data_IF_255729842406
#
_entry.id   IF_255729842406
#
_cell.length_a   1.000
_cell.length_b   1.000
_cell.length_c   1.000
_cell.angle_alpha   90.00
_cell.angle_beta   90.00
_cell.angle_gamma   90.00
#
_symmetry.space_group_name_H-M   'P 1'
#
loop_
_entity.id
_entity.type
_entity.pdbx_description
1 polymer ?
#
# COMPACT_ATOMS: atom_id res chain seq x y z
N UNK A 1 -1.50 4.41 34.64
CA UNK A 1 -1.80 3.72 33.19
C UNK A 1 -0.31 4.39 32.39
N UNK A 2 0.54 3.74 31.86
CA UNK A 2 1.40 4.66 31.28
C UNK A 2 1.45 4.59 29.69
N UNK A 3 0.85 5.48 29.14
CA UNK A 3 0.54 5.85 27.99
C UNK A 3 1.50 4.83 26.74
N UNK A 4 0.74 4.31 26.07
CA UNK A 4 1.99 3.60 25.21
C UNK A 4 2.34 4.41 24.17
N UNK A 5 3.94 4.88 24.63
CA UNK A 5 4.72 5.79 23.44
C UNK A 5 4.39 5.20 21.61
N UNK A 6 3.47 5.65 20.64
CA UNK A 6 3.62 5.32 19.42
C UNK A 6 5.06 5.56 19.01
N UNK A 7 5.60 4.57 18.74
CA UNK A 7 7.00 4.80 18.43
C UNK A 7 7.12 5.22 16.97
N UNK A 8 8.29 6.38 17.17
CA UNK A 8 8.64 7.47 15.79
C UNK A 8 8.26 6.83 14.54
N UNK A 9 7.62 7.10 13.63
CA UNK A 9 7.72 6.74 12.26
C UNK A 9 8.89 7.20 11.38
N UNK A 10 9.81 6.72 11.61
CA UNK A 10 11.24 7.12 11.30
C UNK A 10 11.31 7.14 9.72
N UNK A 11 10.93 5.80 9.50
CA UNK A 11 11.32 5.49 7.68
C UNK A 11 10.10 5.74 6.76
N UNK A 12 9.16 6.90 7.31
CA UNK A 12 7.85 7.44 6.15
C UNK A 12 9.00 7.93 5.02
N UNK A 13 9.76 8.86 5.18
CA UNK A 13 10.11 9.22 4.48
C UNK A 13 10.74 8.39 3.32
N UNK A 14 11.35 7.46 3.79
CA UNK A 14 11.94 6.38 2.73
C UNK A 14 11.33 5.93 2.11
N UNK A 15 10.00 5.30 3.16
CA UNK A 15 8.55 4.46 2.30
C UNK A 15 8.32 4.78 1.02
N UNK A 16 7.83 6.33 1.52
CA UNK A 16 7.27 7.05 -0.10
C UNK A 16 7.81 6.96 -1.29
N UNK A 17 9.45 7.28 -0.81
CA UNK A 17 10.74 7.72 -1.75
C UNK A 17 10.47 6.02 -2.68
N UNK A 18 10.58 5.37 -2.13
CA UNK A 18 10.24 3.75 -2.42
C UNK A 18 9.01 3.62 -3.44
N UNK A 19 8.08 3.76 -2.79
CA UNK A 19 6.84 3.63 -3.42
C UNK A 19 6.06 4.65 -4.67
N UNK A 20 6.91 5.99 -4.51
CA UNK A 20 6.60 6.68 -5.76
C UNK A 20 7.08 6.38 -6.90
N UNK A 21 8.64 5.26 -6.73
CA UNK A 21 9.57 4.95 -8.05
C UNK A 21 8.68 3.63 -8.22
N UNK A 22 7.94 2.90 -7.54
CA UNK A 22 7.31 1.25 -8.00
C UNK A 22 5.83 2.18 -8.22
N UNK A 23 4.96 2.92 -7.85
CA UNK A 23 4.29 3.37 -8.48
C UNK A 23 4.38 4.15 -10.43
N UNK A 24 5.39 5.05 -10.58
CA UNK A 24 5.80 5.59 -11.61
C UNK A 24 5.55 4.40 -12.52
N UNK A 25 6.78 2.97 -11.97
CA UNK A 25 7.10 1.89 -13.07
C UNK A 25 5.88 1.24 -13.41
N UNK A 26 4.52 1.02 -12.71
CA UNK A 26 2.90 0.27 -12.76
C UNK A 26 2.08 1.13 -13.20
N UNK A 27 2.45 2.60 -13.03
CA UNK A 27 2.40 3.72 -13.81
C UNK A 27 1.84 3.66 -15.45
N UNK A 28 3.15 3.21 -16.23
CA UNK A 28 3.40 2.93 -16.88
C UNK A 28 3.28 1.25 -17.58
N UNK A 29 3.73 0.37 -17.03
CA UNK A 29 3.57 -0.91 -17.19
C UNK A 29 3.85 -1.29 -17.79
N UNK A 30 4.02 -2.72 -18.34
CA UNK A 30 4.98 -2.89 -20.30
C UNK A 30 6.12 -3.82 -19.22
N UNK A 31 7.22 -4.46 -20.44
CA UNK A 31 8.36 -4.55 -20.04
C UNK A 31 9.27 -3.87 -19.23
N UNK A 32 10.30 -4.47 -18.32
CA UNK A 32 11.66 -3.44 -17.57
C UNK A 32 12.14 -4.25 -18.29
N UNK A 33 13.49 -3.95 -17.96
CA UNK A 33 14.65 -4.47 -17.46
C UNK A 33 15.07 -4.91 -15.84
N UNK A 34 15.38 -5.81 -15.44
CA UNK A 34 15.52 -5.76 -13.77
C UNK A 34 16.73 -7.02 -13.68
N UNK A 35 17.70 -6.41 -13.27
CA UNK A 35 19.21 -7.29 -13.12
C UNK A 35 19.43 -7.94 -14.02
N UNK A 36 19.12 -7.75 -15.53
CA UNK A 36 19.68 -8.60 -16.54
C UNK A 36 18.53 -9.64 -17.18
N UNK A 37 17.38 -9.49 -16.31
CA UNK A 37 16.40 -10.52 -16.40
C UNK A 37 14.96 -9.43 -17.25
N UNK A 38 14.18 -9.91 -17.75
CA UNK A 38 13.14 -9.06 -17.96
C UNK A 38 11.48 -9.48 -17.47
N UNK A 39 10.77 -8.63 -16.64
CA UNK A 39 10.07 -8.20 -16.09
C UNK A 39 8.63 -7.98 -16.64
N UNK A 40 8.06 -8.47 -16.66
CA UNK A 40 6.00 -8.07 -17.46
C UNK A 40 5.39 -7.19 -16.08
N UNK A 41 5.49 -5.64 -15.94
CA UNK A 41 4.75 -5.55 -14.92
C UNK A 41 3.40 -5.27 -15.62
N UNK A 42 1.70 -5.43 -14.39
CA UNK A 42 0.79 -4.87 -14.74
C UNK A 42 0.81 -3.19 -14.70
N UNK A 43 -0.04 -2.89 -15.47
CA UNK A 43 -0.67 -1.28 -15.53
C UNK A 43 -1.59 -1.25 -14.02
N UNK A 44 -1.27 -0.32 -13.08
CA UNK A 44 -2.47 -0.09 -12.08
C UNK A 44 -3.53 0.62 -12.69
N UNK A 45 -4.32 -0.11 -11.58
CA UNK A 45 -6.05 0.39 -11.92
C UNK A 45 -6.18 1.67 -11.46
N UNK A 46 -6.97 2.50 -11.96
CA UNK A 46 -7.86 3.87 -11.63
C UNK A 46 -8.87 4.13 -11.60
N UNK A 47 -9.50 4.64 -10.47
CA UNK A 47 -10.28 4.14 -10.08
C UNK A 47 -11.57 5.55 -10.50
N UNK A 48 -12.40 5.55 -11.39
CA UNK A 48 -13.67 6.43 -11.51
C UNK A 48 -14.56 7.24 -10.54
N UNK A 49 -15.00 6.18 -9.33
CA UNK A 49 -15.90 6.53 -8.67
C UNK A 49 -16.11 5.97 -7.35
N UNK A 50 -16.35 6.38 -6.21
CA UNK A 50 -15.97 5.57 -4.95
C UNK A 50 -16.94 4.20 -4.73
N UNK A 51 -17.69 3.90 -5.08
CA UNK A 51 -18.29 2.64 -5.49
C UNK A 51 -17.11 1.85 -6.04
N UNK A 52 -16.46 2.30 -6.60
CA UNK A 52 -15.20 0.97 -7.70
C UNK A 52 -14.19 0.94 -6.44
N UNK A 53 -14.03 2.15 -5.93
CA UNK A 53 -13.02 1.84 -4.42
C UNK A 53 -13.53 0.97 -3.91
N UNK A 54 -14.88 1.46 -2.80
CA UNK A 54 -15.72 0.14 -1.80
C UNK A 54 -15.44 -1.00 -2.39
N UNK A 55 -16.13 -1.40 -4.12
CA UNK A 55 -15.68 -2.88 -4.00
C UNK A 55 -14.11 -3.49 -4.78
N UNK A 56 -13.62 -2.55 -4.48
CA UNK A 56 -11.86 -2.85 -4.95
C UNK A 56 -11.60 -3.06 -3.62
N UNK A 57 -12.01 -2.57 -2.71
CA UNK A 57 -11.40 -3.17 -1.04
C UNK A 57 -12.36 -3.75 -0.38
N UNK A 58 -13.04 -4.29 -0.73
CA UNK A 58 -14.31 -5.85 -0.72
C UNK A 58 -13.91 -6.88 -0.97
N UNK A 59 -12.82 -6.71 -2.09
CA UNK A 59 -12.32 -8.00 -2.97
C UNK A 59 -11.00 -7.53 -2.03
N UNK A 60 -10.65 -6.76 -1.99
CA UNK A 60 -8.95 -7.17 -0.57
C UNK A 60 -9.27 -7.58 0.40
N UNK A 61 -10.83 -7.51 1.03
CA UNK A 61 -11.30 -7.75 2.40
C UNK A 61 -11.23 -9.52 2.03
N UNK A 62 -11.76 -10.13 1.02
CA UNK A 62 -11.95 -11.15 0.55
C UNK A 62 -10.48 -12.50 0.60
N UNK A 63 -9.50 -11.63 0.33
CA UNK A 63 -8.18 -12.14 0.40
C UNK A 63 -7.62 -12.29 1.56
N UNK A 64 -7.98 -11.74 2.81
CA UNK A 64 -7.70 -11.66 4.24
C UNK A 64 -8.46 -12.08 5.31
N UNK A 65 -9.33 -12.98 5.18
CA UNK A 65 -10.60 -13.89 6.46
C UNK A 65 -9.60 -13.42 7.32
N UNK A 66 -10.53 -13.36 8.20
CA UNK A 66 -10.11 -12.93 9.77
C UNK A 66 -9.72 -11.26 10.46
N UNK A 67 -9.76 -10.89 9.60
CA UNK A 67 -9.22 -9.53 9.64
C UNK A 67 -10.19 -8.38 9.83
N UNK A 68 -10.57 -7.97 10.64
CA UNK A 68 -12.02 -6.49 10.62
C UNK A 68 -12.31 -6.09 9.31
N UNK A 69 -13.46 -5.95 9.45
CA UNK A 69 -14.04 -5.09 8.19
C UNK A 69 -13.52 -3.47 8.03
N UNK A 70 -13.02 -3.20 6.89
CA UNK A 70 -12.72 -1.78 6.53
C UNK A 70 -13.68 -0.73 5.60
N UNK A 71 -14.45 -0.03 6.08
CA UNK A 71 -14.88 0.91 5.39
C UNK A 71 -14.10 1.72 4.48
N UNK A 72 -14.89 2.50 3.26
CA UNK A 72 -14.17 3.83 2.57
C UNK A 72 -15.41 4.84 2.50
N UNK A 73 -14.81 6.28 2.56
CA UNK A 73 -15.52 7.27 2.50
C UNK A 73 -14.87 8.49 1.46
N UNK A 74 -15.71 9.45 1.30
CA UNK A 74 -14.94 10.08 0.62
C UNK A 74 -14.14 11.27 1.77
N UNK A 75 -12.84 11.73 1.20
CA UNK A 75 -12.22 13.38 2.16
C UNK A 75 -12.47 14.19 1.85
N UNK A 76 -12.81 14.94 2.05
CA UNK A 76 -13.02 16.82 1.48
C UNK A 76 -12.11 16.98 1.38
N UNK A 77 -10.68 16.98 2.13
CA UNK A 77 -9.38 17.30 2.08
C UNK A 77 -8.64 16.70 1.07
N UNK A 78 -8.13 17.31 0.32
CA UNK A 78 -7.50 16.95 -0.91
C UNK A 78 -6.05 16.46 -0.80
N UNK A 79 -5.17 16.52 0.50
CA UNK A 79 -3.75 16.48 0.62
C UNK A 79 -2.55 15.15 0.96
N UNK A 80 -4.03 14.26 1.36
CA UNK A 80 -3.94 12.73 1.92
C UNK A 80 -4.81 11.77 1.24
N UNK A 81 -4.33 10.45 1.32
CA UNK A 81 -5.73 9.38 1.43
C UNK A 81 -5.08 8.99 3.41
N UNK A 82 -5.89 8.71 3.78
CA UNK A 82 -5.75 8.00 5.06
C UNK A 82 -6.56 6.83 5.77
N UNK A 83 -5.88 5.39 6.17
CA UNK A 83 -6.56 4.65 7.15
C UNK A 83 -6.87 5.28 8.47
N UNK A 84 -7.82 5.38 9.52
CA UNK A 84 -7.98 5.56 10.47
C UNK A 84 -9.08 4.74 11.00
N UNK A 85 -8.98 3.93 11.63
CA UNK A 85 -9.99 3.31 13.18
C UNK A 85 -10.91 2.15 12.03
N UNK A 86 -10.25 1.35 11.18
CA UNK A 86 -10.99 0.67 10.21
C UNK A 86 -12.16 1.67 8.93
N UNK A 87 -11.66 2.64 8.98
CA UNK A 87 -12.06 3.69 7.66
C UNK A 87 -10.86 4.17 7.30
N UNK A 88 -10.98 3.94 5.55
CA UNK A 88 -10.12 4.42 4.51
C UNK A 88 -10.68 5.82 3.47
N UNK A 89 -10.28 6.89 4.12
CA UNK A 89 -10.80 7.76 3.77
C UNK A 89 -9.72 8.42 2.20
N UNK A 90 -10.95 8.42 1.28
CA UNK A 90 -9.97 9.00 -0.35
C UNK A 90 -10.37 10.57 -1.16
N UNK A 91 -9.54 11.36 -0.91
CA UNK A 91 -10.32 12.31 -1.87
C UNK A 91 -10.41 12.01 -3.43
N UNK A 92 -11.68 11.33 -3.56
CA UNK A 92 -12.05 11.44 -5.42
C UNK A 92 -12.36 12.15 -5.93
N UNK A 93 -11.74 13.75 -5.56
CA UNK A 93 -11.22 14.94 -6.24
C UNK A 93 -10.32 15.18 -7.17
N UNK A 94 -8.83 14.29 -6.13
CA UNK A 94 -7.90 14.52 -6.54
C UNK A 94 -7.17 13.06 -7.29
N UNK A 95 -7.02 13.14 -8.64
CA UNK A 95 -6.73 12.33 -9.45
C UNK A 95 -5.91 11.14 -9.04
N UNK A 96 -4.67 11.59 -8.72
CA UNK A 96 -3.46 10.86 -8.06
C UNK A 96 -3.96 9.98 -6.56
N UNK A 97 -5.11 10.33 -6.12
CA UNK A 97 -5.41 9.04 -4.65
C UNK A 97 -6.33 8.24 -5.40
N UNK A 98 -6.57 8.15 -6.73
CA UNK A 98 -7.86 7.14 -7.05
C UNK A 98 -6.92 6.13 -8.06
N UNK A 99 -5.93 5.85 -7.40
CA UNK A 99 -5.07 4.85 -7.76
C UNK A 99 -4.66 3.64 -7.03
N UNK A 100 -4.38 2.90 -7.34
CA UNK A 100 -4.71 1.70 -6.77
C UNK A 100 -3.55 1.09 -5.65
N UNK A 101 -2.52 1.92 -6.11
CA UNK A 101 -1.01 1.86 -5.74
C UNK A 101 -1.65 2.74 -4.03
N UNK A 102 -2.47 3.56 -4.03
CA UNK A 102 -2.51 4.25 -2.93
C UNK A 102 -3.47 3.79 -1.90
N UNK A 103 -4.44 3.03 -3.05
CA UNK A 103 -5.33 1.71 -1.26
C UNK A 103 -4.80 0.85 -1.38
N UNK A 104 -3.99 0.02 -1.79
CA UNK A 104 -3.14 -0.75 -1.10
C UNK A 104 -2.22 -0.22 -0.06
N UNK A 105 -1.68 1.22 0.18
CA UNK A 105 -0.65 1.52 0.96
C UNK A 105 -1.99 1.60 1.82
N UNK A 106 -2.85 1.86 2.05
CA UNK A 106 -4.04 2.32 2.92
C UNK A 106 -4.67 1.18 3.71
N UNK A 107 -4.77 0.07 2.54
CA UNK A 107 -4.91 -1.18 3.28
C UNK A 107 -4.17 -2.06 3.93
N UNK A 108 -2.74 -1.84 3.79
CA UNK A 108 -1.61 -2.11 4.19
C UNK A 108 -1.60 -1.35 5.84
N UNK A 109 -1.77 -0.30 5.73
CA UNK A 109 -2.08 0.40 7.52
C UNK A 109 -3.07 -0.53 8.35
N UNK A 110 -4.07 -0.83 7.41
CA UNK A 110 -5.71 -1.37 7.88
C UNK A 110 -5.12 -2.84 8.62
N UNK A 111 -4.19 -3.83 7.61
CA UNK A 111 -3.37 -4.91 8.17
C UNK A 111 -2.33 -4.54 9.00
N UNK A 112 -1.58 -3.43 9.36
CA UNK A 112 -0.72 -3.24 10.16
C UNK A 112 -1.29 -2.71 11.26
N UNK A 113 -2.52 -2.35 11.30
CA UNK A 113 -3.43 -1.36 12.40
C UNK A 113 -3.80 -2.36 14.23
N UNK A 114 -3.24 -3.92 14.26
CA UNK A 114 -2.90 -4.39 15.04
C UNK A 114 -1.91 -4.19 15.79
N UNK A 115 -0.58 -3.97 14.86
CA UNK A 115 0.78 -3.99 15.43
C UNK A 115 1.08 -3.27 16.12
N UNK A 116 1.77 -3.57 17.05
CA UNK A 116 2.95 -1.83 18.11
C UNK A 116 4.28 -1.29 17.17
N UNK A 117 3.93 -1.63 15.88
CA UNK A 117 5.02 -1.33 15.01
C UNK A 117 5.09 0.53 14.31
N UNK A 118 5.72 1.27 13.89
CA UNK A 118 5.63 2.48 13.70
C UNK A 118 4.84 2.37 12.67
N UNK A 119 4.01 3.24 11.70
CA UNK A 119 2.91 3.12 10.94
C UNK A 119 3.48 2.82 9.65
N UNK A 120 4.80 3.01 9.31
CA UNK A 120 5.89 2.55 7.92
C UNK A 120 7.01 1.55 8.73
N UNK A 121 6.77 0.80 9.54
CA UNK A 121 7.71 -0.03 9.72
C UNK A 121 7.76 -1.38 9.34
N UNK A 122 8.82 -2.05 9.51
CA UNK A 122 8.76 -3.44 9.07
C UNK A 122 7.49 -4.39 8.53
N UNK A 123 6.54 -4.14 9.52
CA UNK A 123 5.35 -5.15 9.28
C UNK A 123 4.51 -4.57 8.35
N UNK A 124 4.46 -3.20 8.53
CA UNK A 124 3.66 -2.84 7.16
C UNK A 124 4.08 -2.99 5.62
N UNK A 125 5.25 -2.54 5.89
CA UNK A 125 6.54 -3.01 4.23
C UNK A 125 6.07 -4.23 4.04
N UNK A 126 6.46 -5.88 5.10
CA UNK A 126 5.55 -6.94 4.44
C UNK A 126 4.65 -6.72 3.72
N UNK A 127 3.07 -6.20 5.03
CA UNK A 127 1.69 -6.51 4.60
C UNK A 127 1.79 -5.72 3.09
N UNK A 128 2.49 -4.50 2.81
CA UNK A 128 1.77 -4.02 1.62
C UNK A 128 2.44 -4.87 0.38
N UNK A 129 4.04 -5.55 0.64
CA UNK A 129 4.02 -6.11 -0.51
C UNK A 129 3.47 -7.48 -0.71
N UNK A 130 3.14 -8.25 0.16
CA UNK A 130 2.34 -9.73 0.00
C UNK A 130 0.65 -8.73 -0.44
N UNK A 131 0.23 -8.07 -0.04
CA UNK A 131 -0.68 -7.42 -0.88
C UNK A 131 -0.96 -6.99 -2.00
N UNK A 132 0.30 -6.49 -2.59
CA UNK A 132 0.54 -6.41 -3.94
C UNK A 132 0.76 -7.60 -4.62
N UNK A 133 1.66 -8.53 -4.49
CA UNK A 133 1.82 -9.73 -4.85
C UNK A 133 0.17 -10.65 -5.33
N UNK A 134 -0.94 -10.60 -4.13
CA UNK A 134 -2.39 -10.55 -4.44
C UNK A 134 -3.16 -10.53 -5.22
N UNK A 135 -3.06 -8.91 -4.94
CA UNK A 135 -4.19 -7.84 -5.57
C UNK A 135 -3.18 -7.59 -7.12
N UNK A 136 -2.45 -7.60 -7.29
CA UNK A 136 -1.58 -7.24 -8.41
C UNK A 136 -0.96 -8.31 -9.55
N UNK A 137 0.65 -8.56 -9.14
CA UNK A 137 1.17 -9.71 -9.55
C UNK A 137 2.55 -9.85 -8.89
N UNK A 138 3.23 -11.08 -8.90
CA UNK A 138 3.94 -11.23 -8.13
C UNK A 138 5.78 -10.24 -8.87
N UNK A 139 5.38 -9.92 -10.34
CA UNK A 139 6.84 -9.01 -10.27
C UNK A 139 6.74 -7.52 -9.93
N UNK A 140 5.19 -6.57 -10.03
CA UNK A 140 5.26 -5.74 -8.95
C UNK A 140 5.21 -5.34 -7.70
N UNK A 141 5.49 -6.79 -6.98
CA UNK A 141 5.64 -7.05 -5.46
C UNK A 141 6.97 -7.30 -5.70
N UNK A 142 8.01 -7.93 -6.80
CA UNK A 142 9.49 -8.16 -6.39
C UNK A 142 10.15 -6.67 -6.77
N UNK A 143 9.08 -5.83 -7.48
CA UNK A 143 9.72 -4.53 -7.91
C UNK A 143 9.60 -3.51 -6.61
N UNK A 144 8.71 -3.88 -6.08
CA UNK A 144 8.63 -2.60 -4.85
C UNK A 144 9.60 -3.35 -3.42
N UNK A 145 9.67 -5.00 -3.35
CA UNK A 145 10.66 -5.09 -2.74
C UNK A 145 11.91 -4.28 -2.77
N UNK A 146 12.57 -4.43 -3.93
CA UNK A 146 14.16 -3.49 -4.51
C UNK A 146 13.71 -2.38 -4.15
N UNK A 147 12.08 -1.39 -4.85
CA UNK A 147 12.10 -0.25 -4.08
C UNK A 147 12.85 -0.01 -2.74
N UNK A 148 12.15 -0.74 -2.17
CA UNK A 148 12.09 -0.75 -0.63
C UNK A 148 13.75 -0.99 -0.10
N UNK A 149 14.30 -1.63 -0.72
CA UNK A 149 15.62 -2.17 -0.30
C UNK A 149 16.69 -1.22 -1.16
N UNK A 150 16.55 -0.41 -1.91
CA UNK A 150 17.23 0.47 -2.48
C UNK A 150 17.11 1.86 -1.71
N UNK A 151 16.32 2.46 -0.66
CA UNK A 151 16.38 3.01 0.01
C UNK A 151 16.78 2.28 1.50
N UNK A 152 17.18 1.59 1.91
CA UNK A 152 18.04 1.03 2.58
C UNK A 152 16.46 0.17 3.81
N UNK A 153 15.81 -0.15 3.44
CA UNK A 153 14.41 -0.56 4.12
C UNK A 153 14.43 -1.70 4.35
N UNK A 154 14.28 -2.82 5.09
CA UNK A 154 14.05 -4.28 5.56
C UNK A 154 12.95 -4.29 5.16
N UNK A 155 12.48 -5.36 4.18
CA UNK A 155 11.10 -6.54 4.15
C UNK A 155 11.25 -7.49 4.65
N UNK A 156 10.70 -7.65 5.84
CA UNK A 156 10.34 -9.16 6.09
C UNK A 156 10.21 -10.10 5.23
N UNK A 157 10.50 -11.44 5.52
CA UNK A 157 10.01 -12.46 4.37
C UNK A 157 8.76 -13.09 4.99
N UNK A 158 8.42 -12.97 6.26
CA UNK A 158 7.06 -13.20 6.71
C UNK A 158 7.05 -12.33 7.73
N UNK A 159 5.11 -12.84 7.05
CA UNK A 159 4.33 -11.78 8.22
C UNK A 159 4.06 -12.27 9.71
N UNK A 160 4.77 -12.49 10.56
CA UNK A 160 4.59 -13.41 11.95
C UNK A 160 3.41 -12.72 11.90
#
# INVERSE_FOLDING_TARGET
MAGATVQRDADRAAVYAAEDQWTAAIDRGGPIDFFGSRLQLPVQTRFGSLEAVERYVEHLATMHPGVPSVTVRHRKGKARAHYSAGVIAIPMTAPWACRESVLLHEFAHHLNALSKEPAHGAQFRAALVALVERAQAPESALLLRRCYESKGLVVPAHVD
#
